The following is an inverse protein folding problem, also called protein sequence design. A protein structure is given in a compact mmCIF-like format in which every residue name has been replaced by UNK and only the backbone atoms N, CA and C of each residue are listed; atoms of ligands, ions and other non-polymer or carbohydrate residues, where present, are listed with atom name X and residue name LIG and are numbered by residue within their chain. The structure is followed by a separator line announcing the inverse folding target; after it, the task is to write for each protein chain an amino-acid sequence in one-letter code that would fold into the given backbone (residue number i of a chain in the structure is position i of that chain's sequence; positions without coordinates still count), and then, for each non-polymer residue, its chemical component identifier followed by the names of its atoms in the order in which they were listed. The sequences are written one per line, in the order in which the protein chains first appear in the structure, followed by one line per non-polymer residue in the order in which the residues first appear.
data_IF_600407947680
#
_entry.id   IF_600407947680
#
_cell.length_a   1.000
_cell.length_b   1.000
_cell.length_c   1.000
_cell.angle_alpha   90.00
_cell.angle_beta   90.00
_cell.angle_gamma   90.00
#
_symmetry.space_group_name_H-M   'P 1'
#
loop_
_entity.id
_entity.type
_entity.pdbx_description
1 polymer ?
#
# COMPACT_ATOMS: atom_id res chain seq x y z
N UNK A 1 70.41 -33.18 3.11
CA UNK A 1 70.19 -33.50 2.12
C UNK A 1 68.72 -34.35 2.15
N UNK A 2 67.89 -33.38 0.72
CA UNK A 2 66.72 -34.17 0.26
C UNK A 2 65.41 -32.97 1.09
N UNK A 3 65.08 -32.35 -0.04
CA UNK A 3 63.95 -31.18 0.07
C UNK A 3 62.62 -31.68 -0.31
N UNK A 4 61.67 -31.58 0.10
CA UNK A 4 59.98 -32.11 -0.05
C UNK A 4 59.37 -30.47 -0.33
N UNK A 5 59.05 -30.52 -1.50
CA UNK A 5 57.92 -29.16 -1.65
C UNK A 5 56.62 -30.07 -1.41
N UNK A 6 55.56 -29.49 -1.12
CA UNK A 6 54.03 -29.92 -0.82
C UNK A 6 53.70 -28.63 -1.57
N UNK A 7 52.78 -28.73 -2.51
CA UNK A 7 52.17 -27.92 -3.14
C UNK A 7 50.83 -27.99 -3.10
N UNK A 8 50.54 -27.07 -2.07
CA UNK A 8 48.98 -26.65 -1.55
C UNK A 8 48.12 -26.25 -2.15
N UNK A 9 47.18 -26.91 -2.62
CA UNK A 9 46.01 -26.60 -4.15
C UNK A 9 45.32 -26.02 -2.90
N UNK A 10 45.14 -24.27 -3.35
CA UNK A 10 43.85 -23.28 -2.71
C UNK A 10 42.72 -23.68 -3.63
N UNK A 11 41.49 -24.62 -3.22
CA UNK A 11 40.49 -24.50 -3.84
C UNK A 11 39.62 -23.29 -3.41
N UNK A 12 39.55 -22.77 -4.63
CA UNK A 12 38.79 -21.31 -4.39
C UNK A 12 37.20 -21.60 -4.50
N UNK A 13 36.43 -21.88 -3.79
CA UNK A 13 35.17 -22.05 -3.34
C UNK A 13 34.27 -20.55 -3.58
N UNK A 14 33.91 -20.45 -4.71
CA UNK A 14 32.84 -19.17 -4.70
C UNK A 14 31.78 -19.63 -4.63
N UNK A 15 31.29 -18.88 -3.60
CA UNK A 15 29.84 -18.91 -3.11
C UNK A 15 29.29 -18.08 -3.83
N UNK A 16 28.44 -18.45 -4.84
CA UNK A 16 27.62 -17.71 -5.95
C UNK A 16 26.23 -16.78 -4.79
N UNK A 17 26.51 -16.01 -4.16
CA UNK A 17 25.39 -15.36 -3.57
C UNK A 17 24.04 -14.77 -4.34
N UNK A 18 23.07 -15.33 -4.88
CA UNK A 18 21.92 -15.19 -4.49
C UNK A 18 21.11 -14.04 -4.28
N UNK A 19 20.66 -13.16 -5.53
CA UNK A 19 20.20 -12.06 -4.99
C UNK A 19 18.90 -12.46 -4.08
N UNK A 20 18.65 -12.15 -2.94
CA UNK A 20 17.73 -12.20 -2.15
C UNK A 20 17.09 -10.90 -2.57
N UNK A 21 15.80 -11.17 -2.91
CA UNK A 21 14.31 -10.91 -3.61
C UNK A 21 13.61 -9.98 -2.40
N UNK A 22 14.91 -8.44 -1.92
CA UNK A 22 14.44 -8.14 -0.76
C UNK A 22 13.04 -6.43 -1.10
N UNK A 23 12.92 -6.69 -1.84
CA UNK A 23 11.81 -5.46 -2.99
C UNK A 23 10.51 -5.88 -2.80
N UNK A 24 9.70 -7.09 -2.77
CA UNK A 24 8.22 -6.85 -2.29
C UNK A 24 7.70 -6.38 -0.61
N UNK A 25 8.62 -6.68 0.05
CA UNK A 25 8.05 -6.59 1.45
C UNK A 25 8.28 -4.85 1.73
N UNK A 26 9.14 -3.86 0.82
CA UNK A 26 9.04 -2.43 1.06
C UNK A 26 7.78 -1.95 0.91
N UNK A 27 7.12 -2.74 -0.24
CA UNK A 27 6.12 -1.88 -1.01
C UNK A 27 5.26 -1.81 -0.61
N UNK A 28 4.82 -3.47 0.51
CA UNK A 28 3.79 -3.53 1.04
C UNK A 28 3.45 -3.14 2.20
N UNK A 29 4.84 -2.74 2.93
CA UNK A 29 4.46 -1.81 4.51
C UNK A 29 4.07 -0.61 4.11
N UNK A 30 4.84 -0.26 2.96
CA UNK A 30 4.16 1.14 2.52
C UNK A 30 2.61 1.13 1.88
N UNK A 31 2.22 0.68 1.19
CA UNK A 31 0.81 0.03 1.28
C UNK A 31 0.15 0.28 2.17
N UNK A 32 0.16 -0.80 3.41
CA UNK A 32 -0.47 -1.17 4.55
C UNK A 32 0.73 -0.71 5.89
N UNK A 33 -0.22 0.22 6.64
CA UNK A 33 0.60 0.68 7.64
C UNK A 33 -0.62 0.88 8.96
N UNK A 34 0.23 0.77 9.88
CA UNK A 34 -0.47 1.52 11.25
C UNK A 34 -0.82 3.16 10.70
N UNK A 35 -2.44 3.56 11.28
CA UNK A 35 -2.41 5.08 11.13
C UNK A 35 -1.68 5.65 12.43
N UNK A 36 -1.56 5.03 13.47
CA UNK A 36 -0.37 6.17 14.42
C UNK A 36 -0.92 7.39 14.62
N UNK A 37 -0.11 8.24 14.42
CA UNK A 37 -0.17 9.98 14.22
C UNK A 37 -0.30 10.27 13.37
N UNK A 38 -0.96 9.76 12.07
CA UNK A 38 -1.17 10.46 11.19
C UNK A 38 -2.25 11.02 10.85
N UNK A 39 -2.71 12.35 10.38
CA UNK A 39 -4.06 13.03 10.31
C UNK A 39 -5.11 12.41 8.59
N UNK A 40 -5.85 12.91 8.71
CA UNK A 40 -6.59 12.97 7.15
C UNK A 40 -6.11 13.73 6.34
N UNK A 41 -5.36 14.97 6.56
CA UNK A 41 -4.53 15.91 5.62
C UNK A 41 -3.39 15.61 5.02
N UNK A 42 -2.56 14.64 5.45
CA UNK A 42 -1.27 13.81 5.37
C UNK A 42 -1.93 13.50 3.67
N UNK A 43 -2.77 13.02 3.51
CA UNK A 43 -2.94 12.15 2.40
C UNK A 43 -3.92 13.29 1.18
N UNK A 44 -4.25 14.42 1.75
CA UNK A 44 -5.18 15.04 0.73
C UNK A 44 -4.00 15.56 -0.47
N UNK A 45 -5.07 15.33 -1.52
CA UNK A 45 -4.54 15.20 -2.92
C UNK A 45 -3.59 14.54 -3.59
N UNK A 46 -2.89 13.28 -2.81
CA UNK A 46 -1.87 12.51 -2.58
C UNK A 46 -2.18 10.96 -2.98
N UNK A 47 -3.03 10.54 -1.85
CA UNK A 47 -3.11 9.48 -2.00
C UNK A 47 -5.14 9.49 -1.19
N UNK A 48 -5.32 8.23 -1.61
CA UNK A 48 -7.02 7.54 -1.03
C UNK A 48 -6.46 6.80 0.51
N UNK A 49 -7.08 7.11 1.67
CA UNK A 49 -7.05 6.66 2.62
C UNK A 49 -8.33 5.17 2.54
N UNK A 50 -7.45 4.54 3.20
CA UNK A 50 -8.53 3.22 3.10
C UNK A 50 -8.53 2.62 4.84
N UNK A 51 -9.59 3.19 5.57
CA UNK A 51 -8.92 3.37 7.31
C UNK A 51 -9.87 1.79 7.25
N UNK A 52 -9.16 1.09 8.70
CA UNK A 52 -9.53 -0.35 8.91
C UNK A 52 -9.36 -0.09 10.24
N UNK A 53 -10.53 0.16 10.77
CA UNK A 53 -11.02 0.11 11.84
C UNK A 53 -11.40 -1.26 12.90
N UNK A 54 -10.86 -1.87 13.99
CA UNK A 54 -11.10 -2.88 14.52
C UNK A 54 -10.74 -2.34 16.37
N UNK A 55 -11.85 -2.92 17.42
CA UNK A 55 -11.46 -2.97 18.89
C UNK A 55 -10.05 -3.54 19.02
N UNK A 56 -9.74 -4.20 18.27
CA UNK A 56 -8.51 -5.17 18.66
C UNK A 56 -8.28 -5.73 17.37
N UNK A 57 -7.01 -6.41 17.14
CA UNK A 57 -6.38 -7.17 16.18
C UNK A 57 -7.46 -8.49 15.96
N UNK A 58 -7.73 -9.38 16.73
CA UNK A 58 -8.50 -10.47 16.31
C UNK A 58 -9.65 -10.42 15.95
N UNK A 59 -10.44 -9.24 15.99
CA UNK A 59 -11.86 -8.92 15.51
C UNK A 59 -12.14 -9.88 13.98
N UNK A 60 -13.16 -10.56 14.47
CA UNK A 60 -12.90 -11.77 12.96
C UNK A 60 -13.28 -10.82 10.93
N UNK A 61 -13.97 -9.95 11.66
CA UNK A 61 -14.20 -9.20 10.47
C UNK A 61 -12.96 -8.47 10.41
N UNK A 62 -12.32 -7.90 11.17
CA UNK A 62 -11.01 -6.96 10.74
C UNK A 62 -9.94 -7.75 9.84
N UNK A 63 -9.39 -9.34 10.58
CA UNK A 63 -8.74 -10.28 10.34
C UNK A 63 -9.76 -10.75 8.39
N UNK A 64 -10.45 -11.27 8.46
CA UNK A 64 -11.52 -11.42 7.30
C UNK A 64 -10.96 -9.97 6.17
N UNK A 65 -11.31 -8.67 6.57
CA UNK A 65 -11.14 -7.41 5.39
C UNK A 65 -9.46 -7.21 5.75
N UNK A 66 -8.35 -7.73 6.03
CA UNK A 66 -7.37 -7.42 5.47
C UNK A 66 -6.45 -8.63 5.10
N UNK A 67 -7.43 -9.97 4.96
CA UNK A 67 -7.15 -11.11 4.37
C UNK A 67 -7.56 -10.53 3.02
N UNK A 68 -8.86 -9.71 2.58
CA UNK A 68 -9.07 -9.30 1.37
C UNK A 68 -8.54 -8.25 0.70
N UNK A 69 -8.12 -7.25 1.51
CA UNK A 69 -6.97 -6.37 1.17
C UNK A 69 -6.01 -6.73 0.40
N UNK A 70 -5.44 -7.83 1.77
CA UNK A 70 -3.90 -8.09 1.18
C UNK A 70 -4.11 -9.59 -0.38
N UNK A 71 -4.72 -9.64 -0.44
CA UNK A 71 -5.07 -11.16 -1.97
C UNK A 71 -5.04 -10.12 -3.05
N UNK A 72 -5.77 -8.51 -2.97
CA UNK A 72 -5.52 -7.72 -4.21
C UNK A 72 -5.07 -6.58 -3.72
N UNK A 73 -3.91 -6.47 -2.97
CA UNK A 73 -2.95 -5.28 -2.49
C UNK A 73 -2.80 -4.11 -3.71
N UNK A 74 -2.64 -4.90 -5.26
CA UNK A 74 -1.86 -4.39 -6.44
C UNK A 74 -3.08 -3.28 -7.41
N UNK A 75 -4.35 -3.90 -6.82
CA UNK A 75 -5.33 -2.95 -7.09
C UNK A 75 -5.67 -2.04 -6.14
N UNK A 76 -5.14 -1.65 -5.54
CA UNK A 76 -5.90 -0.79 -4.97
C UNK A 76 -4.60 0.23 -5.01
N UNK A 77 -3.70 -0.42 -4.76
CA UNK A 77 -2.32 0.62 -4.80
C UNK A 77 -2.29 1.20 -6.31
N UNK A 78 -2.72 0.83 -7.86
CA UNK A 78 -2.70 1.22 -8.77
C UNK A 78 -3.73 2.39 -8.86
N UNK A 79 -4.92 2.28 -7.51
CA UNK A 79 -5.63 3.48 -7.75
C UNK A 79 -5.22 4.76 -6.01
N UNK A 80 -4.21 4.32 -5.75
CA UNK A 80 -3.46 5.39 -4.94
C UNK A 80 -4.01 5.22 -3.84
N UNK A 81 -4.70 4.12 -3.22
CA UNK A 81 -4.97 4.27 -1.93
C UNK A 81 -3.93 3.32 -1.62
N UNK A 82 -4.24 4.08 -0.03
CA UNK A 82 -3.05 3.37 1.17
C UNK A 82 -4.10 2.97 2.51
N UNK A 83 -3.72 2.07 2.66
CA UNK A 83 -4.64 1.12 3.56
C UNK A 83 -4.10 1.37 4.99
N UNK A 84 -4.85 2.27 6.14
CA UNK A 84 -4.18 2.38 7.38
C UNK A 84 -4.88 1.67 8.83
N UNK A 85 -4.42 1.24 9.44
CA UNK A 85 -4.83 0.16 10.37
C UNK A 85 -5.23 0.59 11.56
N UNK A 86 -6.42 0.55 12.21
CA UNK A 86 -6.41 0.90 13.81
C UNK A 86 -7.15 0.15 14.35
N UNK A 87 -6.45 -0.87 15.13
CA UNK A 87 -7.27 -1.47 16.20
C UNK A 87 -7.35 -1.36 17.66
N UNK A 88 -6.63 -0.17 18.32
CA UNK A 88 -6.22 0.36 19.55
C UNK A 88 -7.33 1.39 19.93
N UNK A 89 -8.55 1.28 20.21
CA UNK A 89 -9.09 2.49 20.52
C UNK A 89 -8.89 3.19 21.61
N UNK A 90 -7.79 2.72 22.42
CA UNK A 90 -7.11 3.58 23.60
C UNK A 90 -6.29 4.23 23.09
N UNK A 91 -5.29 4.39 22.14
CA UNK A 91 -4.10 5.37 21.43
C UNK A 91 -4.93 6.88 21.26
N UNK A 92 -6.54 6.61 20.89
CA UNK A 92 -7.13 7.70 20.33
C UNK A 92 -6.83 8.19 19.43
N UNK A 93 -6.02 7.69 18.01
CA UNK A 93 -5.07 8.20 16.75
C UNK A 93 -6.22 9.63 16.61
N UNK A 94 -5.85 10.18 15.72
CA UNK A 94 -6.08 11.25 14.96
C UNK A 94 -7.17 10.97 13.99
N UNK A 95 -7.28 10.26 13.24
CA UNK A 95 -8.17 9.66 12.36
C UNK A 95 -9.21 8.64 12.73
N UNK A 96 -8.95 7.90 14.32
CA UNK A 96 -10.03 7.89 14.66
C UNK A 96 -10.74 8.69 16.17
N UNK A 97 -10.29 9.97 16.39
CA UNK A 97 -11.13 10.98 16.75
C UNK A 97 -11.80 11.37 15.73
N UNK A 98 -11.57 11.75 14.44
CA UNK A 98 -12.18 12.33 13.59
C UNK A 98 -13.56 11.34 12.84
N UNK A 99 -12.69 9.99 12.11
CA UNK A 99 -13.76 9.26 11.87
C UNK A 99 -14.31 8.98 12.90
N UNK A 100 -14.65 8.98 13.74
CA UNK A 100 -15.58 8.46 15.03
C UNK A 100 -15.92 6.62 14.75
N UNK A 101 -15.02 5.58 14.46
CA UNK A 101 -15.32 4.74 14.55
C UNK A 101 -16.79 3.90 15.39
N UNK A 102 -17.13 2.97 15.60
CA UNK A 102 -17.99 1.80 16.55
C UNK A 102 -17.64 0.46 15.82
N UNK A 103 -16.38 0.03 16.63
CA UNK A 103 -16.38 -1.31 16.45
C UNK A 103 -15.67 -1.59 15.53
N UNK A 104 -15.98 -2.65 14.39
CA UNK A 104 -15.10 -2.74 13.41
C UNK A 104 -16.17 -1.69 12.10
N UNK A 105 -15.13 -1.22 11.49
CA UNK A 105 -15.75 -0.21 10.31
C UNK A 105 -14.31 -0.11 9.04
N UNK A 106 -14.95 -0.55 8.07
CA UNK A 106 -13.92 0.50 7.45
C UNK A 106 -14.32 1.79 6.69
N UNK A 107 -13.41 2.30 6.28
CA UNK A 107 -13.71 4.02 5.69
C UNK A 107 -12.63 4.00 4.89
N UNK A 108 -13.32 4.63 3.42
CA UNK A 108 -12.45 4.74 2.28
C UNK A 108 -12.67 6.54 1.70
N UNK A 109 -11.93 7.25 1.90
CA UNK A 109 -11.74 8.49 1.60
C UNK A 109 -11.29 8.47 0.30
N UNK A 110 -11.54 9.44 -0.99
CA UNK A 110 -11.32 10.52 -1.82
C UNK A 110 -10.05 11.29 -1.49
N UNK A 111 -9.05 11.73 -2.20
CA UNK A 111 -8.25 12.89 -2.21
C UNK A 111 -8.54 14.05 -1.92
N UNK A 112 -9.78 14.10 -2.16
CA UNK A 112 -10.18 15.72 -1.64
C UNK A 112 -10.61 15.49 -0.17
N UNK A 113 -10.41 14.29 0.42
CA UNK A 113 -11.26 14.21 1.89
C UNK A 113 -12.22 13.66 2.38
N UNK A 114 -12.99 13.54 1.00
CA UNK A 114 -14.72 13.31 1.02
C UNK A 114 -15.13 11.77 1.39
N UNK A 115 -15.67 11.55 2.31
CA UNK A 115 -15.99 10.16 2.55
C UNK A 115 -16.52 9.04 1.33
N UNK A 116 -16.21 8.72 0.77
CA UNK A 116 -16.40 7.44 -0.78
C UNK A 116 -17.61 6.64 -0.16
N UNK A 117 -17.05 5.57 0.76
CA UNK A 117 -17.25 4.48 1.58
C UNK A 117 -17.26 4.37 3.21
N UNK A 118 -18.36 3.97 4.07
CA UNK A 118 -18.48 3.76 5.82
C UNK A 118 -19.15 2.71 5.62
N UNK A 119 -18.09 1.29 5.98
CA UNK A 119 -19.37 0.24 6.15
C UNK A 119 -18.85 -0.30 7.58
N UNK A 120 -20.02 -0.82 8.21
CA UNK A 120 -19.45 -1.97 9.52
C UNK A 120 -19.67 -3.23 9.18
N UNK A 121 -18.95 -3.75 8.14
CA UNK A 121 -19.05 -5.27 7.38
C UNK A 121 -17.88 -5.17 6.93
N UNK A 122 -17.44 -6.43 6.40
CA UNK A 122 -15.94 -6.61 5.38
C UNK A 122 -16.53 -6.53 3.69
N UNK A 123 -15.70 -5.92 3.12
CA UNK A 123 -16.38 -5.18 1.37
C UNK A 123 -15.42 -6.09 0.79
N UNK A 124 -15.16 -7.00 -0.30
CA UNK A 124 -14.75 -7.15 -1.40
C UNK A 124 -13.49 -6.03 -1.75
N UNK A 125 -12.08 -6.30 -2.38
CA UNK A 125 -11.65 -5.21 -2.78
C UNK A 125 -12.16 -4.73 -4.51
N UNK A 126 -12.95 -5.55 -5.26
CA UNK A 126 -13.47 -5.08 -6.22
C UNK A 126 -14.49 -4.58 -6.08
N UNK A 127 -15.38 -4.46 -5.34
CA UNK A 127 -16.48 -3.56 -4.91
C UNK A 127 -16.08 -1.91 -4.51
N UNK A 128 -14.98 -1.77 -3.65
CA UNK A 128 -14.14 -0.93 -3.26
C UNK A 128 -13.96 -0.16 -4.63
N UNK A 129 -12.96 -1.08 -5.81
CA UNK A 129 -12.24 -0.43 -6.62
C UNK A 129 -12.99 0.07 -7.72
N UNK A 130 -14.45 -0.52 -7.96
CA UNK A 130 -15.54 -0.20 -8.64
C UNK A 130 -16.15 1.42 -7.92
N UNK A 131 -15.96 1.36 -6.96
CA UNK A 131 -16.70 2.77 -6.23
C UNK A 131 -15.51 4.02 -6.44
N UNK A 132 -14.46 3.44 -5.76
CA UNK A 132 -12.83 4.57 -6.49
C UNK A 132 -13.28 4.99 -8.06
N UNK A 133 -13.38 3.75 -9.00
CA UNK A 133 -13.45 4.02 -10.50
C UNK A 133 -14.73 5.14 -11.22
N UNK A 134 -15.59 5.26 -10.04
CA UNK A 134 -16.80 5.68 -10.58
C UNK A 134 -16.58 6.85 -10.23
N UNK A 135 -15.84 7.66 -9.48
CA UNK A 135 -15.63 9.18 -9.08
C UNK A 135 -14.98 9.97 -9.90
N UNK A 136 -15.52 11.18 -10.11
CA UNK A 136 -15.38 11.56 -11.14
C UNK A 136 -13.38 12.22 -11.25
N UNK A 137 -13.32 12.68 -9.88
CA UNK A 137 -11.98 12.89 -10.25
C UNK A 137 -11.07 11.73 -10.41
N UNK A 138 -11.09 10.49 -10.46
CA UNK A 138 -10.00 8.99 -10.85
C UNK A 138 -10.33 9.30 -12.32
N UNK A 139 -11.56 9.58 -12.68
CA UNK A 139 -11.89 9.37 -14.42
C UNK A 139 -11.26 10.33 -14.96
N UNK A 140 -10.89 11.39 -14.20
CA UNK A 140 -9.68 12.95 -14.77
C UNK A 140 -8.39 12.00 -14.54
N UNK A 141 -8.35 11.87 -13.90
CA UNK A 141 -6.48 10.99 -13.49
C UNK A 141 -6.22 9.85 -14.75
N UNK A 142 -7.37 9.07 -14.71
CA UNK A 142 -7.28 8.07 -15.81
C UNK A 142 -7.09 8.77 -17.06
N UNK A 143 -7.57 9.61 -17.58
CA UNK A 143 -7.70 10.28 -18.80
C UNK A 143 -6.28 11.20 -19.14
N UNK A 144 -5.90 11.97 -17.86
CA UNK A 144 -4.71 12.86 -18.48
C UNK A 144 -3.77 11.91 -18.33
N UNK A 145 -3.36 11.04 -17.61
CA UNK A 145 -2.45 9.45 -17.35
C UNK A 145 -2.46 9.25 -19.17
N UNK A 146 -3.35 8.74 -19.25
CA UNK A 146 -3.58 8.49 -20.92
C UNK A 146 -2.80 9.73 -22.08
N UNK A 147 -3.35 10.51 -21.85
CA UNK A 147 -2.69 11.61 -22.39
C UNK A 147 -1.12 11.94 -22.34
N UNK A 148 -0.93 11.66 -21.32
CA UNK A 148 0.65 12.28 -20.93
C UNK A 148 0.94 10.89 -21.72
N UNK A 149 1.00 9.76 -21.96
CA UNK A 149 1.50 8.73 -22.50
C UNK A 149 1.42 8.59 -24.00
N UNK A 150 0.64 9.43 -24.46
CA UNK A 150 0.49 9.82 -25.69
C UNK A 150 0.79 10.78 -26.64
N UNK A 151 1.93 11.71 -25.80
CA UNK A 151 2.30 12.93 -25.75
C UNK A 151 3.61 12.26 -26.58
N UNK A 152 4.30 12.54 -28.09
CA UNK A 152 5.39 12.25 -28.24
C UNK A 152 6.48 12.91 -27.33
N UNK A 153 7.68 11.98 -26.80
CA UNK A 153 8.89 12.23 -26.56
C UNK A 153 9.59 13.80 -26.93
N UNK A 154 9.64 14.96 -26.48
CA UNK A 154 10.01 16.19 -27.13
C UNK A 154 11.27 15.90 -27.66
N UNK A 155 11.90 15.91 -29.04
CA UNK A 155 12.87 15.86 -29.55
C UNK A 155 13.91 16.76 -29.21
N UNK A 156 14.90 15.58 -28.42
CA UNK A 156 16.32 16.69 -27.82
C UNK A 156 16.80 17.25 -29.13
N UNK A 157 16.87 18.83 -28.81
CA UNK A 157 17.69 19.25 -30.00
C UNK A 157 19.17 18.76 -30.39
N UNK A 158 19.33 17.90 -31.06
CA UNK A 158 20.74 17.63 -31.84
C UNK A 158 22.14 18.37 -32.11
N UNK A 159 23.00 18.65 -30.89
CA UNK A 159 23.91 19.69 -31.00
C UNK A 159 24.91 18.97 -32.24
#
# INVERSE_FOLDING_TARGET
MIRWLALGLLGFFAIAALPLRAQDTTATDEAIRPAGEATLEDFLWIARPLVVFADNPADPRYVQQMQLITERLDALVDRDVVVLTDTDPSARSPIRRELRPRGFMFVLLAKDGTVIIRKPAPWDVREISRSIDKQPLRQQEVRDRRDTLRQPEPEQPTQ
#
